data_IF_069529085562
#
_entry.id   IF_069529085562
#
_cell.length_a   1.000
_cell.length_b   1.000
_cell.length_c   1.000
_cell.angle_alpha   90.00
_cell.angle_beta   90.00
_cell.angle_gamma   90.00
#
_symmetry.space_group_name_H-M   'P 1'
#
loop_
_entity.id
_entity.type
_entity.pdbx_description
1 polymer ?
#
# COMPACT_ATOMS: atom_id res chain seq x y z
N UNK A 1 31.27 33.01 -34.75
CA UNK A 1 30.56 32.75 -36.48
C UNK A 1 31.14 31.33 -36.52
N UNK A 2 29.77 30.75 -36.27
CA UNK A 2 29.96 29.27 -36.93
C UNK A 2 28.67 28.53 -35.90
N UNK A 3 27.64 27.70 -36.56
CA UNK A 3 26.52 27.08 -36.18
C UNK A 3 26.61 25.79 -37.25
N UNK A 4 25.98 24.56 -37.35
CA UNK A 4 26.39 23.43 -36.61
C UNK A 4 26.55 22.42 -37.30
N UNK A 5 26.66 20.81 -36.89
CA UNK A 5 27.03 19.91 -37.15
C UNK A 5 25.49 19.20 -36.80
N UNK A 6 24.47 19.28 -37.59
CA UNK A 6 23.14 18.74 -37.61
C UNK A 6 23.54 17.15 -38.35
N UNK A 7 23.28 15.91 -37.91
CA UNK A 7 23.76 14.68 -38.00
C UNK A 7 22.98 14.35 -39.07
N UNK A 8 23.34 14.26 -40.27
CA UNK A 8 21.55 14.30 -41.39
C UNK A 8 21.32 12.33 -41.61
N UNK A 9 22.25 11.40 -40.61
CA UNK A 9 21.79 10.40 -40.78
C UNK A 9 21.64 9.20 -39.88
N UNK A 10 20.17 10.10 -39.30
CA UNK A 10 19.07 9.50 -38.07
C UNK A 10 18.60 8.11 -39.43
N UNK A 11 18.44 7.09 -38.81
CA UNK A 11 17.99 5.91 -39.17
C UNK A 11 16.03 5.88 -40.19
N UNK A 12 16.11 5.78 -40.54
CA UNK A 12 14.45 5.87 -41.58
C UNK A 12 13.54 5.19 -40.33
N UNK A 13 12.41 6.83 -39.89
CA UNK A 13 11.00 6.01 -38.92
C UNK A 13 10.40 5.22 -39.97
N UNK A 14 9.81 3.88 -39.32
CA UNK A 14 9.55 2.88 -39.53
C UNK A 14 7.90 3.64 -39.71
N UNK A 15 7.01 3.25 -40.88
CA UNK A 15 5.39 3.90 -40.78
C UNK A 15 4.82 3.31 -39.17
N UNK A 16 4.37 4.16 -38.69
CA UNK A 16 3.34 3.43 -37.35
C UNK A 16 2.21 2.70 -37.86
N UNK A 17 2.05 1.77 -38.14
CA UNK A 17 1.28 0.44 -37.84
C UNK A 17 -0.07 1.32 -36.93
N UNK A 18 -0.82 1.66 -37.33
CA UNK A 18 -2.45 2.23 -36.71
C UNK A 18 -2.95 0.74 -36.36
N UNK A 19 -2.55 0.74 -34.95
CA UNK A 19 -3.30 -0.31 -34.30
C UNK A 19 -4.78 -0.53 -34.41
N UNK A 20 -5.82 -1.59 -35.29
CA UNK A 20 -7.16 -1.16 -35.18
C UNK A 20 -7.66 -0.57 -33.68
N UNK A 21 -8.56 0.40 -34.00
CA UNK A 21 -9.26 0.69 -32.68
C UNK A 21 -9.68 -0.26 -31.88
N UNK A 22 -9.79 0.46 -30.46
CA UNK A 22 -9.87 -0.92 -29.61
C UNK A 22 -11.38 -0.77 -29.28
N UNK A 23 -12.13 -1.57 -30.12
CA UNK A 23 -13.54 -1.80 -29.80
C UNK A 23 -13.90 -2.37 -28.03
N UNK A 24 -14.36 -1.52 -27.45
CA UNK A 24 -14.88 -1.97 -26.15
C UNK A 24 -15.78 -3.01 -25.97
N UNK A 25 -15.50 -3.83 -25.28
CA UNK A 25 -16.25 -5.71 -24.72
C UNK A 25 -17.31 -5.26 -24.93
N UNK A 26 -18.46 -5.60 -25.35
CA UNK A 26 -19.67 -6.06 -25.59
C UNK A 26 -19.80 -5.58 -23.90
N UNK A 27 -20.77 -4.90 -23.17
CA UNK A 27 -21.38 -4.97 -21.97
C UNK A 27 -22.67 -5.91 -22.13
N UNK A 28 -22.53 -6.83 -21.26
CA UNK A 28 -22.89 -8.35 -21.25
C UNK A 28 -23.58 -8.07 -20.03
N UNK A 29 -24.91 -7.44 -20.24
CA UNK A 29 -26.17 -7.13 -19.11
C UNK A 29 -26.64 -8.37 -18.90
N UNK A 30 -26.40 -8.60 -16.89
CA UNK A 30 -26.54 -9.75 -16.60
C UNK A 30 -27.98 -9.40 -16.23
N UNK A 31 -29.14 -10.39 -16.36
CA UNK A 31 -30.35 -10.32 -15.96
C UNK A 31 -31.02 -10.71 -14.62
N UNK A 32 -29.80 -11.39 -14.09
CA UNK A 32 -29.99 -12.19 -12.38
C UNK A 32 -29.48 -10.57 -11.68
N UNK A 33 -28.73 -9.49 -12.07
CA UNK A 33 -28.55 -8.39 -11.00
C UNK A 33 -30.22 -7.92 -10.68
N UNK A 34 -31.21 -8.32 -9.40
CA UNK A 34 -32.09 -8.21 -8.92
C UNK A 34 -31.67 -6.35 -8.57
N UNK A 35 -32.84 -5.59 -9.64
CA UNK A 35 -33.03 -3.84 -9.14
C UNK A 35 -32.90 -3.90 -7.57
N UNK A 36 -31.58 -3.17 -7.27
CA UNK A 36 -31.37 -2.53 -5.93
C UNK A 36 -32.45 -1.40 -5.93
N UNK A 37 -33.22 -1.57 -5.09
CA UNK A 37 -34.55 -1.25 -4.54
C UNK A 37 -34.07 0.48 -3.71
N UNK A 38 -35.19 1.66 -3.68
CA UNK A 38 -34.66 2.82 -3.44
C UNK A 38 -34.76 2.73 -1.86
N UNK A 39 -33.69 3.01 -1.19
CA UNK A 39 -33.36 3.89 0.08
C UNK A 39 -34.32 3.32 1.13
N UNK A 40 -33.64 2.35 1.91
CA UNK A 40 -34.57 2.19 2.82
C UNK A 40 -33.35 3.70 4.23
N UNK A 41 -33.35 4.49 4.68
CA UNK A 41 -32.37 5.51 5.64
C UNK A 41 -32.39 4.87 6.78
N UNK A 42 -31.60 4.31 7.42
CA UNK A 42 -31.53 3.91 8.72
C UNK A 42 -31.95 5.34 9.82
N UNK A 43 -32.74 4.71 10.59
CA UNK A 43 -33.25 5.89 11.70
C UNK A 43 -31.62 6.07 12.93
N UNK A 44 -31.93 7.63 12.41
CA UNK A 44 -31.19 8.55 13.06
C UNK A 44 -30.75 8.45 14.56
N UNK A 45 -29.31 7.55 14.62
CA UNK A 45 -28.42 7.53 15.90
C UNK A 45 -27.63 8.86 16.13
N UNK A 46 -27.90 9.47 17.09
CA UNK A 46 -27.59 10.80 17.61
C UNK A 46 -25.89 10.24 17.93
N UNK A 47 -25.42 11.32 17.85
CA UNK A 47 -23.93 11.34 17.97
C UNK A 47 -23.49 11.41 20.11
N UNK A 48 -23.62 9.85 20.12
CA UNK A 48 -23.51 9.48 21.61
C UNK A 48 -21.87 9.51 21.55
N UNK A 49 -21.34 10.56 22.63
CA UNK A 49 -19.67 10.35 22.78
C UNK A 49 -18.93 9.22 23.13
N UNK A 50 -18.64 8.96 22.20
CA UNK A 50 -17.30 8.05 22.17
C UNK A 50 -15.93 8.21 23.58
N UNK A 51 -16.63 8.55 24.34
CA UNK A 51 -15.17 7.89 25.91
C UNK A 51 -14.92 6.78 24.98
N UNK A 52 -13.85 6.68 24.48
CA UNK A 52 -12.81 5.26 23.97
C UNK A 52 -12.21 5.36 25.28
N UNK A 53 -12.62 4.59 26.63
CA UNK A 53 -11.70 3.58 27.14
C UNK A 53 -10.74 3.06 26.29
N UNK A 54 -10.05 4.22 25.88
CA UNK A 54 -8.31 3.39 25.29
C UNK A 54 -8.11 3.01 26.92
N UNK A 55 -8.01 1.49 27.19
CA UNK A 55 -7.14 1.02 28.19
C UNK A 55 -6.08 0.72 27.20
N UNK A 56 -5.20 1.78 27.47
CA UNK A 56 -3.57 1.85 26.89
C UNK A 56 -2.94 0.40 27.96
N UNK A 57 -2.86 -0.83 27.30
CA UNK A 57 -1.85 -1.56 27.68
C UNK A 57 -0.80 -1.27 27.64
N UNK A 58 -0.12 0.10 28.22
CA UNK A 58 1.37 0.28 28.37
C UNK A 58 1.47 -1.56 28.95
N UNK A 59 2.42 -1.89 28.35
CA UNK A 59 3.55 -2.98 28.42
C UNK A 59 4.63 -2.22 28.67
N UNK A 60 4.73 -2.25 29.99
CA UNK A 60 5.84 -1.91 30.76
C UNK A 60 7.00 -2.44 30.06
N UNK A 61 7.75 -1.82 29.52
CA UNK A 61 9.14 -2.30 29.38
C UNK A 61 9.75 -1.87 30.81
N UNK A 62 9.42 -3.08 31.41
CA UNK A 62 10.33 -3.21 32.85
C UNK A 62 11.76 -3.56 32.06
N UNK A 63 12.50 -2.80 32.05
CA UNK A 63 14.22 -3.25 31.91
C UNK A 63 15.28 -2.12 32.69
N UNK A 64 15.27 -2.14 33.82
CA UNK A 64 16.61 -1.28 34.48
C UNK A 64 17.03 -0.16 34.66
N UNK A 65 16.00 0.13 35.91
CA UNK A 65 16.89 1.15 36.87
C UNK A 65 17.42 0.68 38.35
N UNK A 66 17.89 -0.45 38.66
CA UNK A 66 18.00 -0.36 40.06
C UNK A 66 19.41 -0.23 40.38
N UNK A 67 18.91 1.12 40.55
CA UNK A 67 20.03 1.74 41.82
C UNK A 67 19.84 2.92 42.83
N UNK A 68 19.16 1.77 43.40
CA UNK A 68 18.42 2.18 44.89
C UNK A 68 20.21 2.67 46.13
N UNK A 69 20.74 3.76 45.32
CA UNK A 69 21.62 4.19 46.64
C UNK A 69 20.50 4.88 47.38
N UNK A 70 20.67 3.51 48.54
CA UNK A 70 20.00 3.81 49.76
C UNK A 70 20.68 4.84 50.65
N UNK A 71 20.53 6.07 50.13
CA UNK A 71 20.79 6.93 51.01
C UNK A 71 20.15 7.53 52.25
N UNK A 72 20.42 7.28 54.03
CA UNK A 72 20.17 7.28 54.44
C UNK A 72 20.00 9.19 54.80
N UNK A 73 18.82 9.30 54.99
CA UNK A 73 18.38 11.03 55.45
C UNK A 73 17.15 10.71 55.93
N UNK A 74 16.85 10.33 57.42
CA UNK A 74 15.51 10.72 57.25
C UNK A 74 15.70 12.21 58.12
N UNK A 75 14.51 13.01 58.52
CA UNK A 75 13.96 14.01 58.72
C UNK A 75 13.75 15.17 57.53
N UNK A 76 13.44 14.46 56.30
CA UNK A 76 13.11 15.55 55.18
C UNK A 76 11.90 14.97 55.06
N UNK A 77 10.60 14.16 55.54
CA UNK A 77 9.52 14.14 55.13
C UNK A 77 8.45 14.79 54.91
N UNK A 78 8.02 15.85 55.47
CA UNK A 78 7.24 16.41 55.73
C UNK A 78 7.36 17.66 54.40
N UNK A 79 8.50 18.15 54.33
CA UNK A 79 8.82 19.43 53.20
C UNK A 79 8.55 18.67 51.57
N UNK A 80 8.69 17.29 51.24
CA UNK A 80 9.07 16.58 50.46
C UNK A 80 7.35 16.33 49.59
N UNK A 81 6.56 16.77 50.84
CA UNK A 81 5.13 16.53 50.29
C UNK A 81 4.06 17.68 49.96
N UNK A 82 4.82 19.22 50.54
CA UNK A 82 4.59 19.96 49.62
C UNK A 82 4.47 19.74 48.03
N UNK A 83 3.37 19.81 47.11
CA UNK A 83 2.92 19.56 45.91
C UNK A 83 3.18 20.84 45.30
N UNK A 84 4.28 22.00 45.70
CA UNK A 84 4.88 23.06 45.06
C UNK A 84 3.96 22.47 43.53
N UNK A 85 3.48 23.65 43.31
CA UNK A 85 2.71 23.81 42.04
C UNK A 85 3.88 24.45 41.17
N UNK A 86 4.94 23.66 40.71
CA UNK A 86 6.00 23.95 39.75
C UNK A 86 5.17 24.24 38.44
N UNK A 87 4.92 24.97 37.83
CA UNK A 87 4.20 25.22 36.59
C UNK A 87 5.08 24.46 35.70
N UNK A 88 4.89 23.16 35.12
CA UNK A 88 5.56 22.53 34.32
C UNK A 88 6.04 23.34 33.02
N UNK A 89 7.57 23.37 32.46
CA UNK A 89 8.04 24.60 31.44
C UNK A 89 7.29 24.15 30.44
N UNK A 90 6.55 24.68 29.97
CA UNK A 90 5.84 24.74 28.66
C UNK A 90 6.86 24.09 27.24
N UNK A 91 7.12 22.91 26.97
CA UNK A 91 7.96 22.59 26.13
C UNK A 91 8.16 23.68 24.95
N UNK A 92 9.23 24.22 24.61
CA UNK A 92 9.43 25.11 23.31
C UNK A 92 9.70 24.04 22.05
N UNK A 93 8.95 24.87 20.81
CA UNK A 93 8.87 24.12 19.48
C UNK A 93 9.80 23.59 19.05
N UNK A 94 10.97 23.66 19.32
CA UNK A 94 12.39 22.66 18.99
C UNK A 94 11.81 21.41 20.01
N UNK A 95 12.25 21.51 21.05
CA UNK A 95 11.99 20.22 22.09
C UNK A 95 10.68 19.57 21.42
N UNK A 96 9.42 19.92 20.89
CA UNK A 96 8.23 19.01 20.42
C UNK A 96 8.74 18.47 19.15
N UNK A 97 9.53 18.93 18.46
CA UNK A 97 10.26 18.82 17.30
C UNK A 97 11.13 18.02 17.50
N UNK A 98 11.85 17.59 18.37
CA UNK A 98 12.91 16.73 18.68
C UNK A 98 12.48 15.19 19.56
N UNK A 99 11.20 16.07 20.15
CA UNK A 99 10.73 14.36 20.99
C UNK A 99 9.78 13.82 19.68
N UNK A 100 9.21 14.42 18.68
CA UNK A 100 8.44 13.89 17.54
C UNK A 100 9.49 12.91 16.51
N UNK A 101 10.40 13.42 16.54
CA UNK A 101 11.66 13.15 15.44
C UNK A 101 12.20 11.79 16.29
N UNK A 102 12.60 11.88 17.85
CA UNK A 102 13.37 10.56 18.53
C UNK A 102 12.22 9.79 18.49
N UNK A 103 10.64 9.74 19.09
CA UNK A 103 9.70 8.84 18.62
C UNK A 103 9.52 8.33 17.14
N UNK A 104 9.66 8.90 16.14
CA UNK A 104 9.84 8.62 15.09
C UNK A 104 10.94 7.84 14.38
N UNK A 105 11.86 7.88 15.18
CA UNK A 105 12.97 7.03 14.62
C UNK A 105 13.09 5.47 15.76
N UNK A 106 12.55 6.03 16.61
CA UNK A 106 12.47 4.84 17.62
C UNK A 106 11.19 3.63 17.20
N UNK A 107 10.53 4.17 16.69
CA UNK A 107 8.84 3.89 15.94
C UNK A 107 9.45 2.61 14.38
N UNK A 108 10.40 3.42 13.76
CA UNK A 108 11.15 3.00 12.57
C UNK A 108 11.84 1.92 13.35
N UNK A 109 12.56 2.04 13.87
CA UNK A 109 13.37 1.23 14.57
C UNK A 109 12.87 -0.24 14.78
N UNK A 110 11.93 -0.18 15.65
CA UNK A 110 10.87 -1.21 15.64
C UNK A 110 10.45 -1.98 14.86
N UNK A 111 9.88 -1.08 14.03
CA UNK A 111 9.50 -1.45 12.76
C UNK A 111 9.92 -2.69 11.81
N UNK A 112 11.37 -2.00 11.84
CA UNK A 112 12.15 -2.74 10.92
C UNK A 112 13.06 -3.93 11.66
N UNK A 113 13.35 -4.23 12.55
CA UNK A 113 13.48 -5.20 13.81
C UNK A 113 12.06 -6.33 13.28
N UNK A 114 10.56 -5.65 13.19
CA UNK A 114 9.74 -7.10 13.27
C UNK A 114 9.38 -7.38 11.04
N UNK A 115 9.91 -6.27 10.41
CA UNK A 115 9.97 -6.92 9.23
C UNK A 115 11.18 -8.35 8.98
N UNK A 116 12.17 -7.66 9.46
CA UNK A 116 13.56 -8.71 10.05
C UNK A 116 12.90 -10.09 10.29
N UNK A 117 12.42 -10.00 11.39
CA UNK A 117 11.81 -11.55 12.11
C UNK A 117 10.62 -11.73 11.38
N UNK A 118 9.70 -11.15 10.56
CA UNK A 118 9.16 -11.98 9.46
C UNK A 118 9.62 -12.24 8.14
N UNK A 119 10.74 -11.72 8.00
CA UNK A 119 11.86 -11.89 6.40
C UNK A 119 12.17 -13.31 7.56
N UNK A 120 12.93 -13.72 8.84
CA UNK A 120 13.65 -14.36 8.83
C UNK A 120 12.62 -16.50 9.48
N UNK A 121 11.06 -15.60 9.46
CA UNK A 121 9.89 -16.42 9.82
C UNK A 121 9.61 -16.97 8.55
N UNK A 122 9.83 -16.27 7.10
CA UNK A 122 9.28 -16.92 6.13
C UNK A 122 10.02 -17.49 5.12
N UNK A 123 11.25 -17.49 5.79
CA UNK A 123 12.75 -17.60 4.85
C UNK A 123 12.67 -19.81 5.43
N UNK A 124 12.10 -19.89 6.41
CA UNK A 124 12.19 -21.02 7.52
C UNK A 124 11.10 -22.35 6.66
N UNK A 125 11.26 -23.38 6.48
CA UNK A 125 10.56 -24.32 6.19
C UNK A 125 9.45 -24.85 7.04
N UNK A 126 7.81 -24.96 5.93
CA UNK A 126 6.55 -24.91 7.02
C UNK A 126 6.31 -25.84 7.89
N UNK A 127 7.13 -27.04 7.82
CA UNK A 127 7.48 -28.31 8.84
C UNK A 127 8.03 -27.66 9.96
N UNK A 128 9.07 -26.46 9.90
CA UNK A 128 9.66 -25.72 11.51
C UNK A 128 8.89 -24.81 12.07
N UNK A 129 7.82 -24.17 11.08
CA UNK A 129 7.35 -23.01 11.56
C UNK A 129 6.12 -23.60 13.10
N UNK A 130 6.78 -22.90 13.58
CA UNK A 130 5.51 -22.58 14.93
C UNK A 130 4.27 -22.72 14.61
N UNK A 131 3.59 -22.66 15.52
CA UNK A 131 1.86 -21.95 15.69
C UNK A 131 2.08 -20.48 16.07
N UNK A 132 2.75 -20.09 16.66
CA UNK A 132 3.22 -18.79 17.19
C UNK A 132 3.31 -17.80 16.04
N UNK A 133 4.26 -18.61 15.03
CA UNK A 133 4.88 -17.62 13.95
C UNK A 133 4.13 -17.35 13.51
N UNK A 134 3.63 -18.64 12.85
CA UNK A 134 2.18 -18.69 11.84
C UNK A 134 1.53 -17.49 12.45
N UNK A 135 0.86 -17.72 13.66
CA UNK A 135 -0.24 -16.28 13.77
C UNK A 135 0.77 -14.62 13.86
N UNK A 136 2.21 -14.53 14.10
CA UNK A 136 2.71 -13.96 13.68
C UNK A 136 2.37 -13.25 12.28
N UNK A 137 2.91 -14.20 11.27
CA UNK A 137 2.64 -13.56 9.82
C UNK A 137 1.34 -13.69 9.99
N UNK A 138 0.51 -14.24 10.01
CA UNK A 138 -1.04 -13.57 9.64
C UNK A 138 -1.91 -12.39 9.88
N UNK A 139 -1.43 -11.79 11.15
CA UNK A 139 -1.58 -10.82 11.77
C UNK A 139 -0.95 -9.76 11.21
N UNK A 140 0.15 -9.68 10.47
CA UNK A 140 1.53 -9.06 9.72
C UNK A 140 0.43 -8.67 8.39
N UNK A 141 0.33 -9.74 7.61
CA UNK A 141 -0.14 -9.69 6.61
C UNK A 141 -1.90 -9.07 6.11
N UNK A 142 -2.32 -9.59 7.70
CA UNK A 142 -4.18 -8.66 7.71
C UNK A 142 -3.73 -7.51 7.65
N UNK A 143 -2.73 -7.07 8.69
CA UNK A 143 -2.60 -5.70 9.00
C UNK A 143 -1.95 -4.78 7.85
N UNK A 144 -1.63 -5.59 7.12
CA UNK A 144 -0.82 -5.10 5.51
C UNK A 144 -2.03 -4.86 4.23
N UNK A 145 -2.61 -6.03 4.42
CA UNK A 145 -4.10 -6.27 3.24
C UNK A 145 -4.80 -5.10 3.68
N UNK A 146 -5.35 -4.93 5.10
CA UNK A 146 -6.01 -3.76 5.88
C UNK A 146 -5.61 -2.57 5.22
N UNK A 147 -4.57 -2.19 5.39
CA UNK A 147 -4.10 -0.35 5.19
C UNK A 147 -3.97 -0.80 3.56
N UNK A 148 -3.46 -1.57 2.62
CA UNK A 148 -3.48 -1.60 0.95
C UNK A 148 -5.12 -1.45 0.63
N UNK A 149 -5.82 -2.13 1.10
CA UNK A 149 -7.26 -2.23 0.73
C UNK A 149 -7.73 -0.63 1.68
N UNK A 150 -7.36 -0.32 2.77
CA UNK A 150 -7.96 1.16 2.97
C UNK A 150 -7.35 2.10 1.85
N UNK A 151 -6.30 1.99 1.22
CA UNK A 151 -5.90 2.82 0.18
C UNK A 151 -6.05 2.91 -0.92
N UNK A 152 -6.97 1.79 -1.12
CA UNK A 152 -7.31 1.44 -2.87
C UNK A 152 -8.66 2.41 -3.03
N UNK A 153 -9.26 1.74 -1.42
CA UNK A 153 -10.56 2.19 -1.34
C UNK A 153 -10.56 3.92 -1.77
N UNK A 154 -9.86 4.45 -1.21
CA UNK A 154 -9.88 6.06 -0.95
C UNK A 154 -9.27 6.41 -2.33
N UNK A 155 -8.75 5.66 -3.17
CA UNK A 155 -8.33 6.15 -4.49
C UNK A 155 -9.64 5.74 -5.42
N UNK A 156 -9.79 4.91 -5.37
CA UNK A 156 -11.63 4.43 -5.97
C UNK A 156 -12.49 5.86 -5.84
N UNK A 157 -12.73 5.90 -4.73
CA UNK A 157 -13.73 7.43 -3.76
C UNK A 157 -12.99 8.56 -4.79
N UNK A 158 -11.77 8.91 -5.05
CA UNK A 158 -11.38 9.58 -5.56
C UNK A 158 -11.42 10.00 -6.79
N UNK A 159 -11.10 8.99 -7.43
CA UNK A 159 -11.05 8.70 -8.71
C UNK A 159 -12.57 9.02 -9.07
N UNK A 160 -13.54 7.96 -8.52
CA UNK A 160 -15.61 8.47 -8.99
C UNK A 160 -15.58 9.70 -8.77
N UNK A 161 -15.33 11.04 -7.41
CA UNK A 161 -15.45 12.02 -7.12
C UNK A 161 -14.97 13.10 -8.60
N UNK A 162 -13.97 12.41 -8.57
CA UNK A 162 -13.30 13.42 -10.20
C UNK A 162 -13.96 13.09 -11.23
N UNK A 163 -14.36 11.93 -11.58
CA UNK A 163 -15.41 11.70 -13.46
C UNK A 163 -16.81 12.17 -12.39
N UNK A 164 -16.99 12.42 -11.36
CA UNK A 164 -19.02 12.92 -11.05
C UNK A 164 -18.47 14.42 -11.73
N UNK A 165 -17.31 15.04 -11.48
CA UNK A 165 -17.31 16.24 -11.36
C UNK A 165 -16.80 16.72 -12.76
N UNK A 166 -16.56 15.84 -13.27
CA UNK A 166 -15.88 16.03 -14.91
C UNK A 166 -17.40 16.00 -15.54
N UNK A 167 -17.79 14.58 -15.62
CA UNK A 167 -19.04 14.75 -16.12
C UNK A 167 -19.99 16.07 -16.36
N UNK A 168 -19.86 16.59 -15.23
CA UNK A 168 -20.72 18.10 -15.19
C UNK A 168 -19.91 19.12 -16.21
N UNK A 169 -20.34 19.54 -17.01
CA UNK A 169 -19.97 20.97 -17.74
C UNK A 169 -19.58 22.10 -16.85
N UNK A 170 -18.34 22.70 -17.40
CA UNK A 170 -17.18 23.36 -16.52
C UNK A 170 -18.46 24.92 -15.95
N UNK A 171 -19.13 25.47 -16.49
CA UNK A 171 -19.72 26.49 -16.05
C UNK A 171 -20.84 25.70 -15.07
N UNK A 172 -21.57 25.08 -14.53
CA UNK A 172 -21.92 24.12 -13.82
C UNK A 172 -21.75 23.50 -12.96
N UNK A 173 -19.70 23.90 -12.47
CA UNK A 173 -19.31 22.80 -11.41
C UNK A 173 -19.32 24.17 -10.40
N UNK A 174 -19.32 23.99 -9.48
CA UNK A 174 -19.41 24.89 -8.10
C UNK A 174 -17.67 24.82 -8.17
N UNK A 175 -17.50 26.38 -7.16
CA UNK A 175 -16.36 26.60 -6.82
C UNK A 175 -15.27 25.90 -6.03
N UNK A 176 -15.80 24.75 -5.30
CA UNK A 176 -15.14 23.54 -4.42
C UNK A 176 -14.71 22.80 -4.82
N UNK A 177 -16.05 22.28 -6.57
CA UNK A 177 -15.82 21.35 -7.08
C UNK A 177 -14.71 21.69 -7.87
N UNK A 178 -14.20 22.66 -8.76
CA UNK A 178 -13.25 23.61 -9.50
C UNK A 178 -11.86 23.53 -8.73
N UNK A 179 -11.82 23.89 -7.42
CA UNK A 179 -10.53 23.61 -6.72
C UNK A 179 -10.14 22.28 -6.36
N UNK A 180 -10.86 21.06 -5.90
CA UNK A 180 -11.17 20.01 -5.85
C UNK A 180 -10.25 18.98 -7.18
N UNK A 181 -10.78 19.65 -7.99
CA UNK A 181 -10.02 19.13 -9.81
C UNK A 181 -8.54 19.75 -9.79
N UNK A 182 -8.55 20.89 -9.40
CA UNK A 182 -7.61 21.82 -9.68
C UNK A 182 -6.38 20.84 -8.54
N UNK A 183 -6.74 20.67 -6.98
CA UNK A 183 -5.65 20.12 -6.23
C UNK A 183 -5.62 18.87 -6.70
N UNK A 184 -6.42 17.90 -6.96
CA UNK A 184 -6.15 16.64 -7.42
C UNK A 184 -5.31 16.62 -8.94
N UNK A 185 -5.48 16.65 -9.44
CA UNK A 185 -5.05 17.23 -11.16
C UNK A 185 -3.10 17.24 -11.04
N UNK A 186 -3.00 18.77 -9.82
CA UNK A 186 -1.85 19.53 -9.77
C UNK A 186 -1.12 18.10 -8.41
N UNK A 187 -1.73 17.59 -7.87
CA UNK A 187 -0.89 16.58 -6.66
C UNK A 187 -0.93 15.62 -8.04
N UNK A 188 -1.55 14.57 -9.17
CA UNK A 188 -1.49 13.76 -10.00
C UNK A 188 0.02 14.35 -10.75
N UNK A 189 0.03 15.98 -11.01
CA UNK A 189 1.19 16.05 -12.18
C UNK A 189 2.32 16.13 -11.29
N UNK A 190 2.41 16.62 -9.65
CA UNK A 190 3.85 16.60 -8.92
C UNK A 190 4.44 15.15 -9.13
N UNK A 191 3.50 14.59 -8.77
CA UNK A 191 3.62 12.70 -8.71
C UNK A 191 4.03 11.90 -10.03
N UNK A 192 3.73 12.67 -10.81
CA UNK A 192 4.28 11.86 -12.50
C UNK A 192 5.88 12.62 -12.41
N UNK A 193 5.72 14.35 -12.06
CA UNK A 193 7.36 13.99 -12.51
C UNK A 193 8.25 13.88 -11.86
N UNK A 194 7.82 13.77 -10.39
CA UNK A 194 8.44 13.27 -9.28
C UNK A 194 9.35 11.79 -9.55
N UNK A 195 8.20 11.24 -10.21
CA UNK A 195 8.49 9.47 -10.47
C UNK A 195 9.02 9.47 -11.65
N UNK A 196 9.12 10.94 -12.93
CA UNK A 196 10.40 10.69 -14.31
C UNK A 196 11.17 11.38 -13.66
N UNK A 197 11.22 12.07 -12.40
CA UNK A 197 13.00 12.37 -12.31
C UNK A 197 13.93 11.40 -11.38
N UNK A 198 12.91 10.35 -10.56
CA UNK A 198 13.55 9.06 -10.10
C UNK A 198 13.64 8.32 -10.98
N UNK A 199 13.15 8.00 -12.01
CA UNK A 199 13.42 7.15 -13.43
C UNK A 199 14.57 7.69 -13.87
N UNK A 200 14.61 8.67 -14.04
CA UNK A 200 16.03 9.26 -14.66
C UNK A 200 17.19 9.36 -13.46
N UNK A 201 16.88 9.87 -12.23
CA UNK A 201 18.07 9.04 -11.48
C UNK A 201 18.57 7.59 -11.72
N UNK A 202 17.66 6.86 -11.18
CA UNK A 202 17.58 4.90 -11.48
C UNK A 202 18.62 4.73 -12.45
N UNK A 203 18.05 5.69 -13.74
CA UNK A 203 18.88 5.23 -14.79
C UNK A 203 19.87 5.81 -15.34
N UNK A 204 20.54 7.30 -14.27
CA UNK A 204 22.12 7.72 -14.10
C UNK A 204 22.65 7.08 -13.44
N UNK A 205 22.42 6.27 -12.54
CA UNK A 205 23.36 5.72 -11.41
C UNK A 205 23.21 4.47 -11.82
N UNK A 206 21.93 3.40 -12.04
CA UNK A 206 22.55 2.20 -12.41
C UNK A 206 23.27 2.18 -14.14
N UNK A 207 23.36 3.38 -14.82
CA UNK A 207 24.36 3.45 -15.83
C UNK A 207 25.60 3.30 -15.32
N UNK A 208 26.03 3.63 -14.07
CA UNK A 208 27.28 4.39 -13.56
C UNK A 208 28.00 2.48 -12.79
N UNK A 209 27.20 2.06 -12.56
CA UNK A 209 27.83 1.11 -11.87
C UNK A 209 27.58 -0.13 -12.84
N UNK A 210 27.26 0.38 -14.39
CA UNK A 210 27.49 -0.76 -15.35
C UNK A 210 28.45 -1.35 -15.98
N UNK A 211 30.03 -1.33 -15.17
CA UNK A 211 30.96 -1.42 -15.65
C UNK A 211 31.68 -2.50 -14.41
N UNK A 212 31.88 -4.29 -14.52
CA UNK A 212 32.03 -5.07 -14.24
C UNK A 212 31.36 -5.86 -12.76
N UNK A 213 30.41 -6.32 -12.89
CA UNK A 213 30.03 -6.98 -11.99
C UNK A 213 28.35 -7.73 -12.63
N UNK A 214 28.70 -8.45 -13.85
CA UNK A 214 27.51 -9.60 -13.75
C UNK A 214 27.07 -10.41 -12.72
N UNK A 215 25.66 -9.82 -11.81
CA UNK A 215 25.29 -10.22 -10.90
C UNK A 215 23.71 -10.30 -11.53
N UNK A 216 23.56 -11.06 -12.70
CA UNK A 216 22.34 -12.13 -13.17
C UNK A 216 22.19 -12.92 -12.03
N UNK A 217 21.93 -12.69 -11.13
CA UNK A 217 21.41 -13.83 -10.20
C UNK A 217 19.28 -13.96 -10.48
N UNK A 218 19.26 -14.83 -11.59
CA UNK A 218 18.28 -16.11 -11.37
C UNK A 218 16.76 -15.05 -12.03
N UNK A 219 16.38 -14.19 -12.86
CA UNK A 219 15.39 -15.04 -13.32
C UNK A 219 15.62 -15.75 -14.52
N UNK A 220 15.18 -17.29 -14.10
CA UNK A 220 15.29 -18.24 -15.10
C UNK A 220 14.45 -18.51 -16.45
N UNK A 221 14.66 -17.60 -17.04
CA UNK A 221 14.36 -17.91 -18.47
C UNK A 221 15.68 -18.76 -18.81
N UNK A 222 15.95 -20.27 -18.80
CA UNK A 222 16.57 -21.14 -19.15
C UNK A 222 16.21 -20.53 -20.49
N UNK A 223 17.48 -20.62 -21.31
CA UNK A 223 18.13 -20.82 -22.50
C UNK A 223 17.37 -22.27 -22.64
N UNK A 224 15.94 -22.81 -23.11
CA UNK A 224 15.98 -23.93 -23.57
C UNK A 224 16.20 -23.06 -25.02
N UNK A 225 16.89 -24.27 -25.65
CA UNK A 225 17.31 -24.04 -27.48
C UNK A 225 15.60 -24.04 -27.97
N UNK A 226 15.15 -22.85 -28.70
CA UNK A 226 14.05 -22.73 -29.09
C UNK A 226 14.05 -23.68 -30.79
N UNK A 227 13.82 -24.67 -30.46
CA UNK A 227 13.11 -25.76 -31.54
C UNK A 227 12.94 -25.19 -32.10
N UNK A 228 13.25 -25.52 -33.64
CA UNK A 228 12.42 -24.76 -34.63
C UNK A 228 10.77 -25.21 -34.29
N UNK A 229 10.07 -24.75 -34.36
CA UNK A 229 8.53 -24.77 -34.41
C UNK A 229 7.97 -25.53 -35.19
N UNK A 230 7.58 -26.86 -35.65
CA UNK A 230 7.37 -27.45 -37.04
C UNK A 230 6.23 -26.10 -37.73
N UNK A 231 6.63 -25.65 -39.10
CA UNK A 231 5.90 -25.19 -39.98
C UNK A 231 4.63 -26.37 -40.66
N UNK A 232 3.63 -26.93 -39.73
CA UNK A 232 2.81 -27.88 -40.27
C UNK A 232 0.92 -27.44 -38.84
N UNK A 233 0.78 -26.17 -39.23
CA UNK A 233 -1.09 -26.51 -39.06
C UNK A 233 -1.40 -25.39 -39.67
N UNK A 234 -1.62 -25.17 -40.84
CA UNK A 234 -2.92 -25.81 -41.55
C UNK A 234 -4.12 -24.69 -40.19
N UNK A 235 -4.87 -23.91 -41.77
CA UNK A 235 -6.16 -23.15 -41.58
C UNK A 235 -7.17 -24.24 -41.01
N UNK A 236 -7.38 -24.20 -39.83
CA UNK A 236 -8.39 -25.16 -39.23
C UNK A 236 -9.04 -23.41 -38.39
N UNK A 237 -10.23 -23.53 -38.24
CA UNK A 237 -11.20 -23.08 -37.85
C UNK A 237 -11.19 -23.35 -36.60
N UNK A 238 -10.61 -22.88 -35.68
CA UNK A 238 -10.81 -23.11 -33.73
C UNK A 238 -12.34 -22.64 -33.36
N UNK A 239 -13.32 -23.51 -33.62
CA UNK A 239 -14.94 -23.23 -32.48
C UNK A 239 -14.61 -23.66 -31.38
N UNK A 240 -13.93 -23.16 -30.48
CA UNK A 240 -13.57 -23.73 -29.13
C UNK A 240 -14.41 -22.89 -28.15
N UNK A 241 -15.64 -23.62 -27.64
CA UNK A 241 -16.33 -22.93 -26.78
C UNK A 241 -15.80 -23.24 -25.47
N UNK A 242 -15.78 -22.32 -25.04
CA UNK A 242 -15.06 -21.88 -23.43
C UNK A 242 -16.07 -23.13 -22.70
N UNK A 243 -15.32 -24.21 -21.86
CA UNK A 243 -15.89 -25.24 -21.23
C UNK A 243 -15.44 -24.52 -19.82
N UNK A 244 -15.75 -23.49 -19.33
CA UNK A 244 -15.82 -23.35 -17.82
C UNK A 244 -16.14 -24.39 -16.62
N UNK A 245 -15.20 -24.50 -15.76
CA UNK A 245 -14.62 -25.86 -14.81
C UNK A 245 -16.40 -25.26 -14.05
N UNK A 246 -17.22 -25.81 -13.87
CA UNK A 246 -18.45 -26.10 -13.14
C UNK A 246 -17.41 -25.50 -11.72
N UNK A 247 -18.47 -25.23 -10.91
CA UNK A 247 -17.91 -24.69 -9.53
C UNK A 247 -18.18 -25.95 -8.34
N UNK A 248 -17.38 -26.42 -7.24
CA UNK A 248 -17.25 -27.33 -7.01
C UNK A 248 -18.71 -27.72 -6.32
N UNK A 249 -19.52 -28.39 -5.90
CA UNK A 249 -20.72 -28.97 -5.40
C UNK A 249 -20.54 -28.58 -3.99
N UNK A 250 -21.58 -27.61 -3.10
CA UNK A 250 -21.18 -27.72 -1.93
C UNK A 250 -21.31 -29.34 -1.26
N UNK A 251 -20.29 -29.77 -0.81
CA UNK A 251 -21.00 -30.59 0.56
C UNK A 251 -21.77 -30.46 1.60
N UNK A 252 -23.02 -30.52 1.41
CA UNK A 252 -23.82 -30.38 2.53
C UNK A 252 -23.21 -31.52 3.60
N UNK A 253 -22.72 -30.47 5.23
CA UNK A 253 -22.18 -31.04 6.37
C UNK A 253 -23.12 -31.68 6.77
N UNK A 254 -23.48 -32.83 7.04
CA UNK A 254 -24.44 -33.46 7.94
C UNK A 254 -24.05 -32.95 9.60
N UNK A 255 -25.07 -32.33 10.39
CA UNK A 255 -24.44 -32.41 11.56
C UNK A 255 -24.96 -33.81 11.90
N UNK A 256 -23.80 -33.85 12.69
CA UNK A 256 -24.14 -35.44 13.71
C UNK A 256 -24.79 -34.82 15.36
N UNK A 257 -25.70 -34.47 15.50
CA UNK A 257 -25.54 -34.08 16.64
C UNK A 257 -25.59 -35.38 17.80
N UNK A 258 -25.06 -35.46 18.96
CA UNK A 258 -24.10 -36.38 19.93
C UNK A 258 -25.39 -36.09 20.98
N UNK A 259 -25.98 -37.03 21.17
CA UNK A 259 -26.99 -37.37 22.39
C UNK A 259 -26.05 -37.95 23.76
#
# INVERSE_FOLDING_TARGET
MYPPFANPYGPPHLPYQQAPPHMPPPHYYDPNLAPHGPYEQPPGGGPQGYQQDRKIEDNDDEDDSSNNQEDELGTYGAAARMKMYVKSKVPTRQEILDRRSRKNAQSRARAAKLRERIGEIKDKSDIELNEEEKAMIDQYENRRSRKNDRSRERAIEKKSEIDRILNKPDRKRTKLEKQFLETALTAKQRKNEGDRLRRQRIKMMGKKSGSRGNLSYGSGSGDIPMSPLPSQFGSGGYSGAATYPSPPKEIACEGKELK
#
